data_IF_476199256523
#
_entry.id   IF_476199256523
#
_cell.length_a   1.000
_cell.length_b   1.000
_cell.length_c   1.000
_cell.angle_alpha   90.00
_cell.angle_beta   90.00
_cell.angle_gamma   90.00
#
_symmetry.space_group_name_H-M   'P 1'
#
loop_
_entity.id
_entity.type
_entity.pdbx_description
1 polymer ?
#
# COMPACT_ATOMS: atom_id res chain seq x y z
N UNK A 1 -7.29 -86.24 -4.09
CA UNK A 1 -7.11 -85.07 -4.92
C UNK A 1 -8.16 -84.52 -5.18
N UNK A 2 -8.14 -82.99 -4.03
CA UNK A 2 -9.16 -82.46 -4.47
C UNK A 2 -8.80 -81.14 -4.44
N UNK A 3 -8.85 -80.62 -5.46
CA UNK A 3 -8.26 -78.50 -5.95
C UNK A 3 -9.17 -77.88 -5.46
N UNK A 4 -8.12 -77.06 -4.32
CA UNK A 4 -9.13 -76.07 -3.39
C UNK A 4 -8.98 -75.12 -4.52
N UNK A 5 -10.37 -74.25 -5.08
CA UNK A 5 -9.81 -72.59 -5.70
C UNK A 5 -9.74 -71.91 -4.50
N UNK A 6 -8.96 -70.92 -4.25
CA UNK A 6 -9.20 -69.51 -3.32
C UNK A 6 -9.74 -68.40 -4.52
N UNK A 7 -10.69 -68.14 -4.29
CA UNK A 7 -11.83 -66.85 -4.68
C UNK A 7 -10.92 -65.49 -3.62
N UNK A 8 -10.13 -64.90 -4.41
CA UNK A 8 -9.52 -63.75 -3.82
C UNK A 8 -10.24 -62.86 -4.60
N UNK A 9 -11.35 -62.25 -3.16
CA UNK A 9 -12.00 -61.16 -3.44
C UNK A 9 -11.46 -59.12 -3.40
N UNK A 10 -11.10 -59.09 -4.48
CA UNK A 10 -10.89 -57.55 -4.68
C UNK A 10 -12.04 -56.38 -4.22
N UNK A 11 -11.46 -55.91 -2.70
CA UNK A 11 -12.26 -54.71 -2.24
C UNK A 11 -11.70 -53.73 -2.71
N UNK A 12 -12.07 -52.90 -4.03
CA UNK A 12 -11.85 -51.63 -4.73
C UNK A 12 -12.33 -50.25 -3.48
N UNK A 13 -11.49 -50.21 -2.89
CA UNK A 13 -11.22 -48.51 -2.37
C UNK A 13 -11.37 -47.53 -3.59
N UNK A 14 -12.58 -46.94 -3.56
CA UNK A 14 -12.93 -45.83 -4.32
C UNK A 14 -12.49 -44.79 -3.06
N UNK A 15 -11.56 -44.07 -3.44
CA UNK A 15 -10.99 -42.75 -3.18
C UNK A 15 -11.21 -41.77 -4.44
N UNK A 16 -12.60 -41.30 -3.09
CA UNK A 16 -13.19 -39.93 -3.84
C UNK A 16 -12.18 -38.74 -3.55
N UNK A 17 -11.35 -38.85 -4.61
CA UNK A 17 -10.79 -37.70 -5.11
C UNK A 17 -11.39 -36.19 -5.02
N UNK A 18 -12.02 -35.83 -3.83
CA UNK A 18 -12.87 -34.39 -4.35
C UNK A 18 -11.64 -33.57 -4.62
N UNK A 19 -11.80 -33.26 -5.84
CA UNK A 19 -10.93 -31.76 -6.60
C UNK A 19 -12.16 -30.71 -5.91
N UNK A 20 -11.02 -30.22 -4.75
CA UNK A 20 -11.65 -28.57 -4.53
C UNK A 20 -11.25 -27.73 -6.00
N UNK A 21 -12.64 -27.34 -6.85
CA UNK A 21 -12.60 -26.39 -8.00
C UNK A 21 -11.93 -24.94 -7.53
N UNK A 22 -10.69 -24.80 -7.04
CA UNK A 22 -10.17 -23.74 -7.35
C UNK A 22 -10.44 -22.40 -8.41
N UNK A 23 -12.00 -21.81 -7.61
CA UNK A 23 -12.44 -20.78 -8.37
C UNK A 23 -10.91 -19.99 -8.90
N UNK A 24 -10.87 -20.46 -10.12
CA UNK A 24 -9.69 -19.36 -11.03
C UNK A 24 -10.18 -17.88 -10.85
N UNK A 25 -9.52 -16.97 -10.09
CA UNK A 25 -9.96 -15.66 -10.40
C UNK A 25 -9.77 -15.57 -11.71
N UNK A 26 -10.50 -14.25 -12.16
CA UNK A 26 -10.28 -14.00 -13.68
C UNK A 26 -9.40 -13.68 -14.00
N UNK A 27 -8.93 -14.06 -15.07
CA UNK A 27 -7.30 -14.01 -15.44
C UNK A 27 -7.44 -12.67 -15.86
N UNK A 28 -7.25 -11.86 -15.25
CA UNK A 28 -7.01 -10.11 -15.69
C UNK A 28 -6.36 -9.41 -16.80
N UNK A 29 -6.78 -9.10 -17.89
CA UNK A 29 -6.00 -8.77 -19.22
C UNK A 29 -5.15 -7.91 -18.86
N UNK A 30 -3.71 -7.78 -19.15
CA UNK A 30 -2.84 -7.19 -18.91
C UNK A 30 -3.03 -6.09 -20.10
N UNK A 31 -2.28 -5.00 -20.01
CA UNK A 31 -1.89 -4.19 -20.54
C UNK A 31 -0.91 -4.25 -21.54
N UNK A 32 -0.65 -4.30 -23.08
CA UNK A 32 1.06 -4.77 -23.26
C UNK A 32 2.52 -3.91 -22.72
N UNK A 33 1.96 -3.30 -21.69
CA UNK A 33 3.52 -2.85 -20.92
C UNK A 33 3.26 -2.84 -19.75
N UNK A 34 2.37 -4.37 -19.19
CA UNK A 34 2.31 -4.23 -17.65
C UNK A 34 3.30 -5.61 -17.36
N UNK A 35 3.76 -4.98 -16.12
CA UNK A 35 4.34 -6.24 -15.43
C UNK A 35 3.78 -7.09 -14.58
N UNK A 36 3.62 -8.24 -14.55
CA UNK A 36 3.07 -9.45 -13.37
C UNK A 36 3.27 -9.20 -12.08
N UNK A 37 2.68 -9.67 -11.04
CA UNK A 37 3.01 -10.44 -10.06
C UNK A 37 4.17 -11.01 -9.65
N UNK A 38 3.98 -12.31 -10.62
CA UNK A 38 5.20 -13.56 -10.81
C UNK A 38 6.76 -12.83 -11.34
N UNK A 39 6.67 -11.66 -12.15
CA UNK A 39 7.74 -11.34 -12.71
C UNK A 39 8.20 -10.25 -11.36
N UNK A 40 7.56 -9.16 -10.52
CA UNK A 40 8.26 -8.80 -10.08
C UNK A 40 8.78 -9.33 -8.84
N UNK A 41 8.11 -10.61 -8.48
CA UNK A 41 8.76 -11.50 -6.91
C UNK A 41 9.97 -11.34 -8.00
N UNK A 42 10.09 -12.28 -9.26
CA UNK A 42 11.34 -12.75 -9.93
C UNK A 42 12.39 -11.43 -9.87
N UNK A 43 12.20 -10.59 -10.31
CA UNK A 43 13.31 -9.31 -10.51
C UNK A 43 13.40 -9.08 -8.91
N UNK A 44 12.95 -9.17 -7.80
CA UNK A 44 13.69 -8.87 -6.58
C UNK A 44 14.39 -10.11 -6.26
N UNK A 45 13.78 -11.53 -6.34
CA UNK A 45 14.43 -12.54 -5.28
C UNK A 45 15.69 -13.00 -6.49
N UNK A 46 15.88 -12.49 -7.88
CA UNK A 46 17.21 -13.00 -8.36
C UNK A 46 17.93 -11.14 -8.37
N UNK A 47 18.04 -10.41 -7.85
CA UNK A 47 18.78 -9.66 -7.18
C UNK A 47 19.02 -8.44 -8.35
N UNK A 48 17.74 -8.36 -9.51
CA UNK A 48 17.87 -7.27 -10.59
C UNK A 48 17.72 -6.09 -10.61
N UNK A 49 16.77 -5.72 -9.16
CA UNK A 49 16.10 -4.45 -8.93
C UNK A 49 17.15 -3.29 -8.63
N UNK A 50 17.67 -2.05 -8.74
CA UNK A 50 18.91 -1.36 -8.56
C UNK A 50 20.08 -1.79 -9.53
N UNK A 51 20.07 -3.11 -10.47
CA UNK A 51 20.81 -3.10 -11.68
C UNK A 51 20.62 -3.25 -12.83
N UNK A 52 20.06 -3.97 -13.38
CA UNK A 52 19.23 -4.13 -14.13
C UNK A 52 17.58 -3.62 -14.64
N UNK A 53 16.75 -3.70 -14.05
CA UNK A 53 15.18 -3.30 -13.39
C UNK A 53 15.35 -2.40 -12.38
N UNK A 54 15.08 -1.14 -13.23
CA UNK A 54 15.05 0.11 -12.01
C UNK A 54 13.11 0.73 -11.77
N UNK A 55 13.50 0.12 -10.64
CA UNK A 55 12.05 0.54 -9.91
C UNK A 55 11.71 1.48 -9.24
N UNK A 56 10.57 2.29 -9.46
CA UNK A 56 9.91 3.49 -9.77
C UNK A 56 8.91 3.42 -8.61
N UNK A 57 9.00 4.45 -7.28
CA UNK A 57 7.67 4.85 -6.63
C UNK A 57 6.91 6.06 -7.51
N UNK A 58 6.05 6.45 -7.90
CA UNK A 58 5.33 7.21 -8.41
C UNK A 58 4.44 8.26 -7.71
N UNK A 59 3.97 6.93 -6.01
CA UNK A 59 2.93 8.06 -4.88
C UNK A 59 3.84 9.17 -4.48
N UNK A 60 3.12 9.76 -3.24
CA UNK A 60 3.69 10.75 -2.70
C UNK A 60 4.49 10.13 -1.91
N UNK A 61 5.73 11.04 -1.83
CA UNK A 61 6.70 10.90 -1.07
C UNK A 61 6.73 9.99 0.61
N UNK A 62 5.51 10.63 1.17
CA UNK A 62 4.81 10.17 2.80
C UNK A 62 4.65 8.90 2.60
N UNK A 63 3.89 8.26 1.42
CA UNK A 63 3.73 7.04 1.32
C UNK A 63 4.69 6.22 0.64
N UNK A 64 5.70 6.33 0.28
CA UNK A 64 7.39 5.80 -0.09
C UNK A 64 7.88 5.65 1.42
N UNK A 65 8.28 6.88 2.20
CA UNK A 65 8.54 6.67 3.15
C UNK A 65 8.33 5.61 4.50
N UNK A 66 7.03 5.68 4.05
CA UNK A 66 5.92 4.61 5.51
C UNK A 66 5.97 3.34 4.54
N UNK A 67 6.75 2.87 3.34
CA UNK A 67 6.59 1.76 3.28
C UNK A 67 6.74 1.22 1.56
N UNK A 68 7.93 0.85 0.84
CA UNK A 68 8.14 1.25 -0.46
C UNK A 68 8.84 -0.42 -1.09
N UNK A 69 8.59 -1.10 -2.33
CA UNK A 69 8.98 -2.17 -2.88
C UNK A 69 10.57 -1.83 -2.53
N UNK A 70 11.37 -2.77 -1.88
CA UNK A 70 12.90 -2.97 -1.92
C UNK A 70 13.53 -2.86 -2.84
N UNK A 71 14.73 -1.11 -3.20
CA UNK A 71 15.09 -1.23 -4.07
C UNK A 71 14.72 -0.44 -4.80
N UNK A 72 13.17 0.20 -4.62
CA UNK A 72 12.60 1.12 -5.48
C UNK A 72 12.98 2.89 -5.10
N UNK A 73 13.05 3.44 -6.37
CA UNK A 73 13.60 4.95 -6.26
C UNK A 73 12.18 5.58 -5.98
N UNK A 74 12.25 7.09 -5.49
CA UNK A 74 11.03 7.81 -5.43
C UNK A 74 10.83 8.58 -6.05
N UNK A 75 10.21 8.87 -7.04
CA UNK A 75 9.45 9.94 -7.84
C UNK A 75 8.00 10.37 -8.15
N UNK A 76 7.69 11.34 -6.64
CA UNK A 76 6.24 11.28 -7.13
C UNK A 76 6.25 12.16 -8.73
N UNK A 77 4.47 11.57 -9.02
CA UNK A 77 4.34 12.29 -10.27
C UNK A 77 4.11 13.30 -10.35
N UNK A 78 3.49 14.06 -9.30
CA UNK A 78 3.61 15.79 -9.32
C UNK A 78 5.50 16.59 -9.16
N UNK A 79 5.88 16.10 -8.62
CA UNK A 79 7.63 16.10 -8.58
C UNK A 79 8.35 16.01 -10.43
N UNK A 80 7.38 15.09 -11.14
CA UNK A 80 8.02 14.81 -12.59
C UNK A 80 7.29 15.81 -13.54
N UNK A 81 6.44 16.21 -12.90
CA UNK A 81 5.19 16.48 -13.53
C UNK A 81 5.34 18.24 -13.78
N UNK A 82 6.47 18.74 -12.48
CA UNK A 82 6.82 19.78 -12.40
C UNK A 82 8.41 19.78 -12.57
N UNK A 83 9.07 19.19 -12.66
CA UNK A 83 10.53 19.16 -13.02
C UNK A 83 10.56 18.01 -13.40
N UNK A 84 10.28 17.89 -15.17
CA UNK A 84 10.93 16.73 -15.77
C UNK A 84 12.65 16.50 -15.22
N UNK A 85 13.15 17.37 -15.05
CA UNK A 85 14.98 17.00 -15.06
C UNK A 85 14.80 16.12 -13.39
N UNK A 86 13.99 16.24 -12.63
CA UNK A 86 13.93 14.96 -11.72
C UNK A 86 14.71 13.92 -11.81
N UNK A 87 13.95 13.25 -12.85
CA UNK A 87 14.04 11.99 -13.63
C UNK A 87 15.71 11.77 -13.67
N UNK A 88 16.56 12.53 -14.34
CA UNK A 88 17.58 12.61 -14.43
C UNK A 88 18.81 12.59 -12.86
N UNK A 89 18.48 13.08 -11.73
CA UNK A 89 18.58 12.73 -11.09
C UNK A 89 18.70 11.35 -10.01
N UNK A 90 18.04 10.29 -10.70
CA UNK A 90 17.84 9.11 -10.44
C UNK A 90 18.73 8.28 -11.23
N UNK A 91 19.98 8.58 -11.78
CA UNK A 91 20.70 7.77 -12.50
C UNK A 91 20.31 6.55 -13.35
N UNK A 92 19.56 7.00 -13.79
CA UNK A 92 18.63 5.37 -14.74
C UNK A 92 19.13 5.95 -16.12
N UNK A 93 20.25 4.68 -16.78
CA UNK A 93 20.04 4.71 -18.14
C UNK A 93 18.90 4.71 -19.13
N UNK A 94 18.78 5.88 -20.35
CA UNK A 94 17.75 6.09 -21.46
C UNK A 94 17.49 4.14 -22.17
N UNK A 95 18.73 3.37 -21.99
CA UNK A 95 18.08 2.42 -22.53
C UNK A 95 18.37 1.11 -21.35
N UNK A 96 17.80 1.96 -20.06
CA UNK A 96 17.61 0.54 -18.74
C UNK A 96 15.99 0.29 -18.61
N UNK A 97 15.21 -0.79 -18.09
CA UNK A 97 14.27 -1.13 -18.19
C UNK A 97 14.07 -0.19 -16.63
N UNK A 98 12.90 0.25 -17.05
CA UNK A 98 12.49 1.02 -15.79
C UNK A 98 10.75 0.60 -15.69
N UNK A 99 10.97 0.31 -14.69
CA UNK A 99 8.97 -0.09 -14.25
C UNK A 99 8.75 0.64 -12.81
N UNK A 100 6.95 1.44 -13.54
CA UNK A 100 6.93 2.64 -12.27
C UNK A 100 5.90 1.66 -11.55
N UNK A 101 5.46 1.93 -10.52
CA UNK A 101 4.03 1.30 -9.71
C UNK A 101 3.53 2.47 -8.59
N UNK A 102 2.61 2.32 -8.60
CA UNK A 102 1.39 3.07 -7.46
C UNK A 102 0.85 2.15 -6.56
N UNK A 103 -0.46 2.91 -5.86
CA UNK A 103 -0.90 2.35 -5.50
C UNK A 103 -2.11 1.37 -5.61
N UNK A 104 -2.16 0.64 -6.77
CA UNK A 104 -2.69 -0.27 -7.44
C UNK A 104 -3.56 -0.18 -8.51
N UNK A 105 -4.42 -1.13 -9.18
CA UNK A 105 -4.86 -0.98 -10.12
C UNK A 105 -5.38 0.44 -10.79
N UNK A 106 -6.50 1.10 -9.78
CA UNK A 106 -6.97 1.70 -9.84
C UNK A 106 -6.56 3.28 -9.97
N UNK A 107 -4.76 3.22 -9.85
CA UNK A 107 -4.23 4.52 -9.09
C UNK A 107 -3.42 4.70 -11.01
N UNK A 108 -3.64 6.27 -11.13
CA UNK A 108 -2.98 6.11 -12.49
C UNK A 108 -1.41 6.75 -12.52
N UNK A 109 -1.08 7.54 -11.04
CA UNK A 109 0.06 7.85 -10.84
C UNK A 109 1.31 6.69 -11.68
N UNK A 110 1.54 5.95 -11.82
CA UNK A 110 2.69 4.96 -12.40
C UNK A 110 2.74 4.75 -14.01
N UNK A 111 1.06 4.82 -14.44
CA UNK A 111 0.78 5.00 -15.80
C UNK A 111 1.35 6.32 -16.10
N UNK A 112 0.78 7.49 -15.83
CA UNK A 112 0.98 8.68 -16.47
C UNK A 112 2.85 9.19 -16.04
N UNK A 113 3.14 8.16 -15.37
CA UNK A 113 4.97 8.80 -14.88
C UNK A 113 5.76 7.71 -16.03
N UNK A 114 5.12 6.80 -16.61
CA UNK A 114 5.57 5.99 -17.68
C UNK A 114 5.86 6.34 -18.97
N UNK A 115 3.81 7.24 -19.40
CA UNK A 115 4.19 7.97 -20.10
C UNK A 115 5.20 8.68 -20.18
N UNK A 116 5.23 9.83 -19.30
CA UNK A 116 6.25 10.83 -19.55
C UNK A 116 7.89 10.40 -19.70
N UNK A 117 8.08 9.62 -18.95
CA UNK A 117 9.24 8.88 -19.42
C UNK A 117 9.65 8.42 -20.72
N UNK A 118 8.41 7.78 -21.23
CA UNK A 118 8.74 7.70 -22.61
C UNK A 118 8.93 8.60 -23.59
N UNK A 119 8.63 9.65 -23.31
CA UNK A 119 8.51 11.08 -23.77
C UNK A 119 9.70 11.72 -23.58
N UNK A 120 10.41 10.88 -23.16
CA UNK A 120 11.66 11.83 -22.29
C UNK A 120 12.82 10.66 -22.78
N UNK A 121 12.56 9.72 -23.96
CA UNK A 121 13.71 8.69 -24.31
C UNK A 121 13.75 7.10 -23.63
N UNK A 122 13.16 7.35 -22.75
CA UNK A 122 13.36 6.00 -22.12
C UNK A 122 12.19 4.74 -22.75
N UNK A 123 12.59 3.88 -23.75
CA UNK A 123 11.96 3.34 -24.78
C UNK A 123 11.43 2.26 -23.60
N UNK A 124 12.06 1.64 -22.73
CA UNK A 124 11.78 0.45 -22.23
C UNK A 124 11.30 0.58 -20.82
N UNK A 125 10.40 1.46 -20.52
CA UNK A 125 9.34 1.85 -19.55
C UNK A 125 8.01 1.44 -19.52
N UNK A 126 8.25 0.28 -18.46
CA UNK A 126 6.84 -0.41 -18.04
C UNK A 126 6.16 -0.17 -16.85
N UNK A 127 4.74 -0.51 -16.43
CA UNK A 127 3.98 -0.20 -15.07
C UNK A 127 4.08 -1.72 -14.59
N UNK A 128 3.82 -1.54 -13.48
CA UNK A 128 3.03 -2.87 -12.26
C UNK A 128 1.91 -2.15 -11.93
N UNK A 129 1.12 -2.44 -12.32
CA UNK A 129 -0.28 -1.93 -12.15
C UNK A 129 -0.76 -2.23 -10.95
N UNK A 130 -0.40 -3.63 -10.66
CA UNK A 130 -1.30 -3.90 -8.91
C UNK A 130 -0.54 -3.56 -8.19
N UNK A 131 0.92 -2.70 -8.08
CA UNK A 131 1.33 -1.72 -7.39
C UNK A 131 1.72 -2.61 -6.30
N UNK A 132 1.50 -1.69 -4.92
CA UNK A 132 2.15 -2.17 -3.03
C UNK A 132 0.66 -3.05 -2.93
N UNK A 133 -0.55 -3.19 -3.28
CA UNK A 133 -1.60 -4.46 -3.17
C UNK A 133 -0.86 -5.60 -3.64
N UNK A 134 -0.55 -5.71 -5.38
CA UNK A 134 -0.37 -6.56 -5.78
C UNK A 134 0.94 -7.28 -5.01
N UNK A 135 2.09 -6.55 -4.31
CA UNK A 135 3.20 -7.08 -3.87
C UNK A 135 2.86 -7.95 -2.56
N UNK A 136 2.06 -6.85 -2.02
CA UNK A 136 1.86 -7.90 -0.50
C UNK A 136 1.07 -8.98 -0.86
N UNK A 137 0.01 -8.59 -1.59
CA UNK A 137 -0.56 -10.32 -1.91
C UNK A 137 0.02 -11.44 -2.17
N UNK A 138 1.65 -11.21 -2.52
CA UNK A 138 2.72 -12.11 -2.80
C UNK A 138 3.36 -12.45 -1.64
N UNK A 139 2.87 -12.06 -0.10
CA UNK A 139 3.63 -11.79 1.36
C UNK A 139 5.37 -11.25 1.17
N UNK A 140 5.29 -10.47 0.03
CA UNK A 140 6.37 -9.97 0.13
C UNK A 140 6.49 -8.19 1.05
N UNK A 141 7.80 -8.08 1.67
CA UNK A 141 7.88 -7.11 2.51
C UNK A 141 8.15 -5.68 2.12
N UNK A 142 7.71 -4.40 2.67
CA UNK A 142 7.58 -3.05 2.35
C UNK A 142 8.79 -2.81 3.42
N UNK A 143 9.85 -2.02 2.74
CA UNK A 143 10.73 -1.34 2.96
C UNK A 143 10.22 0.11 3.61
N UNK A 144 10.49 0.43 4.82
CA UNK A 144 10.23 1.66 5.77
C UNK A 144 11.28 2.19 5.78
N UNK A 145 11.16 3.72 5.44
CA UNK A 145 12.46 4.42 5.78
C UNK A 145 13.03 4.84 7.22
N UNK A 146 14.44 5.52 7.17
CA UNK A 146 14.75 5.66 9.04
C UNK A 146 13.39 7.10 9.34
N UNK A 147 13.49 8.13 8.24
CA UNK A 147 12.41 9.56 8.60
C UNK A 147 11.32 9.60 8.92
N UNK A 148 10.32 7.87 8.37
CA UNK A 148 9.41 7.51 8.74
C UNK A 148 9.47 6.54 10.63
N UNK A 149 10.24 5.91 10.48
CA UNK A 149 10.60 5.39 11.79
C UNK A 149 10.90 6.11 13.06
N UNK A 150 11.81 7.33 12.82
CA UNK A 150 11.77 8.79 13.04
C UNK A 150 10.76 9.48 14.17
N UNK A 151 9.74 9.62 12.96
CA UNK A 151 8.75 10.63 13.79
C UNK A 151 7.61 10.24 12.65
N UNK A 152 7.52 9.15 12.38
CA UNK A 152 5.68 8.74 12.06
C UNK A 152 4.88 7.91 13.48
N UNK A 153 4.04 8.36 13.14
CA UNK A 153 3.13 7.71 14.47
C UNK A 153 2.18 6.04 14.07
N UNK A 154 3.33 5.01 14.44
CA UNK A 154 3.79 3.65 13.80
C UNK A 154 3.98 2.82 15.39
N UNK A 155 3.83 1.64 15.08
CA UNK A 155 4.05 0.76 15.94
C UNK A 155 5.47 0.15 15.36
N UNK A 156 6.18 -0.14 16.27
CA UNK A 156 7.65 -0.56 16.04
C UNK A 156 7.50 -2.37 16.65
N UNK A 157 7.59 -3.66 16.28
CA UNK A 157 7.57 -4.53 16.14
C UNK A 157 9.24 -5.24 16.63
N UNK A 158 9.36 -5.52 17.63
CA UNK A 158 10.94 -5.89 17.79
C UNK A 158 11.22 -7.53 18.39
N UNK A 159 11.54 -8.56 17.60
CA UNK A 159 11.56 -9.96 17.74
C UNK A 159 12.58 -10.64 18.11
N UNK A 160 13.63 -10.04 18.25
CA UNK A 160 14.73 -10.27 18.85
C UNK A 160 14.56 -10.08 20.79
N UNK A 161 15.31 -11.09 21.46
CA UNK A 161 15.51 -10.78 23.15
C UNK A 161 16.54 -9.74 22.99
N UNK A 162 16.57 -8.77 22.81
CA UNK A 162 17.77 -7.70 22.82
C UNK A 162 17.66 -6.65 23.88
N UNK A 163 18.58 -6.58 24.59
CA UNK A 163 18.19 -5.48 25.84
C UNK A 163 17.80 -3.97 25.35
N UNK A 164 18.41 -3.38 23.92
CA UNK A 164 17.96 -2.43 23.79
C UNK A 164 17.85 -2.33 22.39
N UNK A 165 16.49 -1.67 21.95
CA UNK A 165 15.86 -1.13 20.59
C UNK A 165 15.79 0.15 20.58
N UNK A 166 14.88 0.32 19.18
CA UNK A 166 14.63 1.59 18.90
C UNK A 166 13.63 1.88 19.62
N UNK A 167 13.61 3.31 20.00
CA UNK A 167 12.98 3.97 21.23
C UNK A 167 12.92 5.43 21.21
N UNK A 168 11.78 5.86 20.22
CA UNK A 168 11.81 7.09 19.73
C UNK A 168 10.43 7.85 20.84
N UNK A 169 9.77 9.42 20.65
CA UNK A 169 9.35 9.82 21.47
C UNK A 169 7.39 9.18 20.53
N UNK A 170 7.94 9.44 18.99
CA UNK A 170 6.50 9.08 17.93
C UNK A 170 6.10 8.43 17.93
N UNK A 171 7.06 6.69 17.92
CA UNK A 171 6.61 5.25 18.03
C UNK A 171 6.18 4.90 19.40
N UNK A 172 5.66 3.72 19.05
CA UNK A 172 5.47 2.19 19.91
C UNK A 172 5.95 1.25 20.21
N UNK A 173 6.59 0.85 21.26
CA UNK A 173 7.62 -0.36 20.50
C UNK A 173 6.97 -1.75 21.27
N UNK A 174 6.85 -3.00 21.03
CA UNK A 174 6.46 -4.33 20.73
C UNK A 174 8.06 -4.74 21.17
N UNK A 175 8.63 -5.30 22.07
CA UNK A 175 9.57 -6.29 22.03
C UNK A 175 9.04 -7.59 22.42
N UNK A 176 8.96 -8.18 22.07
CA UNK A 176 8.58 -10.01 22.43
C UNK A 176 9.34 -10.80 21.25
N UNK A 177 9.62 -12.44 21.81
CA UNK A 177 10.04 -13.23 20.93
C UNK A 177 8.91 -13.60 19.83
N UNK A 178 9.35 -14.13 18.79
CA UNK A 178 8.53 -14.80 17.52
C UNK A 178 7.28 -15.43 18.14
N UNK A 179 7.52 -16.05 19.24
CA UNK A 179 6.96 -17.63 20.24
C UNK A 179 5.83 -16.54 20.77
N UNK A 180 6.57 -15.37 21.44
CA UNK A 180 5.79 -14.60 22.39
C UNK A 180 4.59 -13.81 21.54
N UNK A 181 4.63 -13.35 20.22
CA UNK A 181 4.08 -12.51 19.58
C UNK A 181 3.09 -13.24 19.11
N UNK A 182 3.34 -14.73 18.60
CA UNK A 182 2.20 -15.96 18.64
C UNK A 182 0.80 -16.01 19.61
N UNK A 183 1.90 -15.92 20.67
CA UNK A 183 1.15 -16.20 21.68
C UNK A 183 0.47 -15.18 22.63
N UNK A 184 -0.58 -15.35 23.93
CA UNK A 184 -1.03 -14.46 24.94
C UNK A 184 -0.68 -13.28 24.93
N UNK A 185 0.62 -13.27 24.99
CA UNK A 185 1.56 -11.61 24.81
C UNK A 185 1.55 -10.89 24.14
N UNK A 186 1.27 -11.29 22.37
CA UNK A 186 1.10 -10.59 21.38
C UNK A 186 -0.26 -10.27 21.45
N UNK A 187 -1.45 -11.20 21.82
CA UNK A 187 -2.66 -10.36 22.01
C UNK A 187 -3.19 -9.89 23.21
N UNK A 188 -2.22 -9.73 24.21
CA UNK A 188 -2.46 -8.50 25.14
C UNK A 188 -1.61 -7.29 24.60
N UNK A 189 -0.83 -7.24 23.89
CA UNK A 189 -0.08 -6.12 23.69
C UNK A 189 -0.79 -5.61 22.15
N UNK A 190 -1.66 -6.39 21.06
CA UNK A 190 -1.84 -6.07 19.97
C UNK A 190 -3.26 -6.25 20.14
N UNK A 191 -4.23 -6.86 20.80
CA UNK A 191 -5.44 -6.94 20.80
C UNK A 191 -6.35 -6.40 20.66
N UNK A 192 -6.05 -5.06 20.88
CA UNK A 192 -6.98 -3.59 20.68
C UNK A 192 -6.08 -3.09 19.97
N UNK A 193 -5.25 -3.08 19.40
CA UNK A 193 -4.94 -1.96 18.80
C UNK A 193 -5.29 -2.28 17.34
N UNK A 194 -5.94 -1.11 16.59
CA UNK A 194 -6.16 -0.61 15.20
C UNK A 194 -5.59 -1.72 14.20
N UNK A 195 -6.50 -1.97 13.57
CA UNK A 195 -5.62 -3.09 12.18
C UNK A 195 -5.01 -2.43 11.29
N UNK A 196 -5.42 -0.95 11.25
CA UNK A 196 -4.91 0.01 10.23
C UNK A 196 -3.69 0.92 11.03
N UNK A 197 -3.32 0.27 12.28
CA UNK A 197 -2.17 1.42 12.55
C UNK A 197 -0.93 0.50 11.86
N UNK A 198 0.05 1.43 11.28
CA UNK A 198 1.20 0.94 11.01
C UNK A 198 1.98 0.04 11.39
N UNK A 199 2.26 -0.89 11.30
CA UNK A 199 3.54 -2.30 11.90
C UNK A 199 4.84 -2.02 11.44
N UNK A 200 5.68 -1.63 11.91
CA UNK A 200 7.60 -1.87 10.90
C UNK A 200 7.99 -3.01 12.09
N UNK A 201 8.20 -4.18 11.47
CA UNK A 201 9.00 -4.90 11.96
C UNK A 201 10.61 -4.85 11.55
N UNK A 202 11.46 -4.52 12.73
CA UNK A 202 12.87 -4.67 13.19
C UNK A 202 13.28 -5.62 12.53
N UNK A 203 14.09 -5.06 11.54
CA UNK A 203 15.40 -6.40 11.03
C UNK A 203 16.56 -6.63 11.76
N UNK A 204 17.01 -7.00 12.67
CA UNK A 204 18.26 -7.38 12.92
C UNK A 204 19.58 -7.82 11.87
N UNK A 205 19.13 -8.52 10.66
CA UNK A 205 19.41 -9.13 9.89
C UNK A 205 19.55 -10.61 9.97
N UNK A 206 18.14 -10.89 10.15
CA UNK A 206 17.36 -12.24 9.96
C UNK A 206 16.08 -12.31 9.32
N UNK A 207 16.10 -11.50 7.83
CA UNK A 207 14.70 -11.63 7.03
C UNK A 207 13.72 -12.89 7.06
N UNK A 208 14.42 -14.03 7.59
CA UNK A 208 13.33 -15.21 8.13
C UNK A 208 12.58 -14.77 8.89
N UNK A 209 13.29 -14.15 10.16
CA UNK A 209 12.42 -14.04 11.68
C UNK A 209 11.15 -12.67 11.07
N UNK A 210 12.14 -11.73 10.45
CA UNK A 210 10.81 -10.71 9.67
C UNK A 210 9.89 -10.88 9.14
N UNK A 211 9.87 -12.21 7.78
CA UNK A 211 9.50 -12.73 7.14
C UNK A 211 8.05 -13.66 8.19
N UNK A 212 8.34 -13.87 9.03
CA UNK A 212 7.22 -14.86 9.94
C UNK A 212 6.61 -14.27 10.89
N UNK A 213 7.54 -13.08 11.61
CA UNK A 213 6.44 -11.92 12.52
C UNK A 213 5.65 -10.83 11.23
N UNK A 214 5.99 -10.98 9.87
CA UNK A 214 4.89 -10.08 8.98
C UNK A 214 3.83 -11.01 8.73
N UNK A 215 3.65 -12.22 8.73
CA UNK A 215 2.78 -13.48 8.21
C UNK A 215 1.81 -13.19 9.29
N UNK A 216 2.31 -13.39 10.75
CA UNK A 216 1.86 -13.64 11.65
C UNK A 216 0.85 -12.41 12.22
N UNK A 217 1.32 -10.81 11.68
CA UNK A 217 0.66 -9.80 11.47
C UNK A 217 -0.49 -9.79 10.15
N UNK A 218 -0.28 -10.36 9.50
CA UNK A 218 -0.68 -10.72 8.76
C UNK A 218 -2.17 -11.41 8.58
N UNK A 219 -1.93 -12.53 9.68
CA UNK A 219 -3.27 -13.27 10.01
C UNK A 219 -3.48 -12.63 11.01
N UNK A 220 -3.36 -11.97 12.08
CA UNK A 220 -3.93 -11.09 12.61
C UNK A 220 -4.97 -9.93 12.15
N UNK A 221 -5.08 -9.59 10.72
CA UNK A 221 -5.53 -8.73 9.88
C UNK A 221 -5.05 -7.49 9.73
N UNK A 222 -3.54 -7.07 10.68
CA UNK A 222 -2.73 -6.13 10.08
C UNK A 222 -2.38 -5.79 9.03
N UNK A 223 -2.96 -4.26 8.27
CA UNK A 223 -2.78 -4.27 6.88
C UNK A 223 -1.45 -3.29 6.25
N UNK A 224 -0.68 -2.82 7.50
CA UNK A 224 0.34 -1.43 7.28
C UNK A 224 1.09 -2.10 7.81
N UNK A 225 1.94 -2.99 6.78
CA UNK A 225 2.77 -3.58 7.49
C UNK A 225 4.48 -3.66 6.63
N UNK A 226 5.38 -3.20 7.33
CA UNK A 226 6.59 -2.60 6.58
C UNK A 226 7.33 -3.79 7.85
N UNK A 227 8.81 -3.90 7.25
CA UNK A 227 10.25 -3.66 7.97
C UNK A 227 11.29 -2.57 7.76
N UNK A 228 12.20 -2.76 8.46
CA UNK A 228 12.92 -1.44 8.63
C UNK A 228 14.27 -2.14 9.50
N UNK A 229 15.46 -1.99 8.63
CA UNK A 229 16.90 -2.78 8.75
C UNK A 229 17.62 -1.45 10.26
N UNK A 230 17.65 -2.45 11.35
CA UNK A 230 18.41 -1.86 12.42
C UNK A 230 19.63 -1.13 11.97
N UNK A 231 20.57 -2.07 10.78
CA UNK A 231 21.84 -1.50 10.42
C UNK A 231 21.51 0.29 9.86
N UNK A 232 20.23 0.71 9.24
CA UNK A 232 20.28 1.58 8.83
C UNK A 232 19.76 2.72 9.89
N UNK A 233 19.93 2.47 11.40
CA UNK A 233 19.20 3.36 12.07
C UNK A 233 20.87 4.13 12.54
N UNK A 234 20.15 5.64 12.60
CA UNK A 234 21.35 6.40 13.29
C UNK A 234 21.09 6.97 14.41
N UNK A 235 20.29 6.47 14.60
CA UNK A 235 20.53 7.35 16.57
C UNK A 235 20.40 6.02 17.47
N UNK A 236 20.44 6.85 18.94
CA UNK A 236 20.54 5.83 19.73
C UNK A 236 19.61 4.68 19.85
N UNK A 237 19.70 3.25 20.28
CA UNK A 237 19.08 2.67 21.31
C UNK A 237 19.21 2.09 22.78
N UNK A 238 18.20 2.35 23.19
CA UNK A 238 17.75 2.52 24.64
C UNK A 238 16.91 1.26 24.92
N UNK A 239 16.61 1.00 26.39
CA UNK A 239 16.12 -0.02 26.51
C UNK A 239 14.63 -0.33 26.41
N UNK A 240 14.00 -1.48 25.87
CA UNK A 240 12.98 -1.52 26.35
C UNK A 240 11.94 -1.09 26.52
N UNK A 241 10.76 -0.73 26.80
CA UNK A 241 9.70 -0.20 27.61
C UNK A 241 8.88 -1.74 28.06
N UNK A 242 8.55 -1.42 29.22
CA UNK A 242 7.72 -2.79 29.84
C UNK A 242 6.35 -3.03 28.55
N UNK A 243 6.36 -4.24 28.37
CA UNK A 243 5.38 -4.95 27.84
C UNK A 243 3.86 -4.30 28.59
N UNK A 244 2.89 -3.71 27.49
CA UNK A 244 1.72 -3.44 27.74
C UNK A 244 0.76 -3.28 26.85
N UNK A 245 -0.59 -3.53 26.93
CA UNK A 245 -1.82 -3.37 25.70
C UNK A 245 -1.36 -1.99 25.42
N UNK A 246 -0.84 -2.03 23.29
CA UNK A 246 -1.32 -0.57 23.17
C UNK A 246 -2.46 0.19 22.42
N UNK A 247 -2.42 1.27 22.68
CA UNK A 247 -3.76 1.61 21.61
C UNK A 247 -3.08 3.03 20.70
N UNK A 248 -3.33 2.76 19.64
CA UNK A 248 -3.02 3.51 18.82
C UNK A 248 -4.32 4.56 17.71
N UNK A 249 -4.05 6.09 17.27
CA UNK A 249 -5.00 6.70 16.83
C UNK A 249 -4.35 7.16 15.57
N UNK A 250 -5.30 7.55 14.76
CA UNK A 250 -4.80 8.07 13.54
C UNK A 250 -4.52 9.25 13.59
N UNK A 251 -3.69 9.78 12.88
CA UNK A 251 -3.21 11.39 13.17
C UNK A 251 -3.63 11.73 11.63
N UNK A 252 -4.60 12.80 11.53
CA UNK A 252 -5.14 12.84 10.17
C UNK A 252 -4.04 14.71 9.96
N UNK A 253 -3.48 14.81 8.50
CA UNK A 253 -2.81 16.13 7.89
C UNK A 253 -3.62 16.90 7.81
N UNK A 254 -3.59 18.08 7.46
CA UNK A 254 -4.22 19.43 7.29
C UNK A 254 -5.29 18.85 6.15
N UNK A 255 -6.40 19.19 6.51
CA UNK A 255 -7.67 19.00 5.53
C UNK A 255 -8.52 17.32 5.30
N UNK A 256 -7.27 16.14 6.07
CA UNK A 256 -7.54 15.37 6.09
C UNK A 256 -8.62 14.87 6.79
N UNK A 257 -9.55 14.13 6.70
CA UNK A 257 -10.63 13.68 7.32
C UNK A 257 -10.69 12.00 7.63
N UNK A 258 -11.02 11.55 8.81
CA UNK A 258 -11.39 10.34 8.56
C UNK A 258 -11.92 9.54 7.76
N UNK A 259 -12.50 8.27 7.75
CA UNK A 259 -13.49 7.76 6.69
C UNK A 259 -15.12 8.10 7.12
N UNK A 260 -14.93 7.95 8.18
CA UNK A 260 -16.07 8.18 9.30
C UNK A 260 -16.91 9.62 9.10
N UNK A 261 -15.90 10.57 9.07
CA UNK A 261 -16.54 11.74 9.04
C UNK A 261 -16.64 11.73 6.86
N UNK A 262 -16.21 11.38 6.28
CA UNK A 262 -16.28 11.29 5.15
C UNK A 262 -17.77 10.85 4.40
N UNK A 263 -18.14 9.73 5.23
CA UNK A 263 -19.41 9.10 5.18
C UNK A 263 -20.51 9.80 5.47
N UNK A 264 -20.22 10.39 6.47
CA UNK A 264 -21.01 11.03 7.76
C UNK A 264 -21.74 13.14 6.41
N UNK A 265 -20.28 13.15 6.16
CA UNK A 265 -20.79 14.08 4.52
C UNK A 265 -21.33 13.49 3.67
N UNK A 266 -21.09 12.22 3.08
CA UNK A 266 -21.95 11.63 1.89
C UNK A 266 -23.47 11.85 2.65
N UNK A 267 -23.81 11.13 3.36
CA UNK A 267 -24.99 10.89 3.95
C UNK A 267 -25.71 12.42 4.17
N UNK A 268 -24.89 13.05 4.69
CA UNK A 268 -25.87 14.61 5.34
C UNK A 268 -25.92 15.58 3.52
N UNK A 269 -25.65 15.18 2.72
CA UNK A 269 -25.09 15.46 1.51
C UNK A 269 -24.85 16.92 0.96
N UNK A 270 -23.74 16.51 2.04
CA UNK A 270 -22.09 17.59 1.28
C UNK A 270 -21.98 17.63 0.39
N UNK A 271 -20.93 18.40 -0.43
CA UNK A 271 -20.53 18.19 -1.73
C UNK A 271 -19.43 17.47 -1.69
N UNK A 272 -19.86 16.29 -2.26
CA UNK A 272 -18.63 15.38 -2.55
C UNK A 272 -17.74 15.31 -4.00
N UNK A 273 -16.77 16.12 -3.92
CA UNK A 273 -15.92 15.91 -5.35
C UNK A 273 -15.30 14.58 -5.28
N UNK A 274 -15.56 14.30 -6.55
CA UNK A 274 -14.77 12.80 -7.07
C UNK A 274 -13.34 12.98 -8.25
N UNK A 275 -12.58 13.50 -7.94
CA UNK A 275 -11.31 13.36 -8.74
C UNK A 275 -10.85 11.89 -9.67
N UNK A 276 -11.47 11.75 -9.82
CA UNK A 276 -11.09 10.08 -10.36
C UNK A 276 -10.97 10.43 -11.86
N UNK A 277 -10.98 9.45 -12.83
CA UNK A 277 -11.37 9.83 -14.23
C UNK A 277 -12.73 9.08 -14.83
N UNK A 278 -13.51 9.66 -15.15
CA UNK A 278 -15.07 9.80 -15.76
C UNK A 278 -15.23 8.05 -15.67
N UNK A 279 -14.39 7.49 -16.49
CA UNK A 279 -14.88 5.85 -16.49
C UNK A 279 -14.90 5.22 -15.41
N UNK A 280 -13.96 5.86 -14.28
CA UNK A 280 -14.59 5.38 -13.28
C UNK A 280 -15.28 5.40 -11.93
N UNK A 281 -15.82 6.64 -12.55
CA UNK A 281 -16.62 7.38 -11.76
C UNK A 281 -18.20 6.86 -12.10
N UNK A 282 -18.04 6.56 -13.36
CA UNK A 282 -19.23 5.86 -14.08
C UNK A 282 -19.64 4.30 -13.50
N UNK A 283 -18.37 4.00 -12.98
CA UNK A 283 -18.81 2.74 -12.66
C UNK A 283 -19.28 2.45 -11.46
N UNK A 284 -19.00 3.39 -10.34
CA UNK A 284 -19.71 3.52 -9.07
C UNK A 284 -19.37 4.86 -8.33
N UNK A 285 -19.73 5.19 -7.64
CA UNK A 285 -19.72 6.88 -6.83
C UNK A 285 -19.72 7.25 -5.95
N UNK A 286 -19.92 7.71 -4.94
CA UNK A 286 -20.77 8.15 -3.65
C UNK A 286 -21.56 9.24 -4.16
N UNK A 287 -23.18 8.39 -3.17
CA UNK A 287 -24.36 9.26 -3.47
C UNK A 287 -23.94 10.96 -3.73
N UNK A 288 -24.79 11.43 -4.71
CA UNK A 288 -24.49 12.79 -4.89
C UNK A 288 -23.16 13.17 -5.47
N UNK A 289 -21.98 12.26 -5.93
CA UNK A 289 -21.26 12.90 -5.86
C UNK A 289 -21.07 13.58 -7.47
N UNK A 290 -20.03 14.59 -7.21
CA UNK A 290 -19.75 15.48 -8.92
C UNK A 290 -18.33 15.28 -9.37
N UNK A 291 -18.52 14.73 -10.48
CA UNK A 291 -16.80 14.00 -10.60
C UNK A 291 -16.62 15.66 -11.52
N UNK A 292 -14.97 15.65 -11.46
CA UNK A 292 -14.12 16.25 -11.80
C UNK A 292 -12.69 15.88 -11.65
N UNK A 293 -12.45 15.06 -13.11
CA UNK A 293 -10.98 14.46 -12.95
C UNK A 293 -9.63 15.50 -12.92
N UNK A 294 -9.01 14.85 -12.00
CA UNK A 294 -7.78 16.41 -11.31
C UNK A 294 -7.09 16.46 -12.73
N UNK A 295 -7.19 15.84 -13.64
CA UNK A 295 -6.55 16.15 -15.37
C UNK A 295 -7.30 17.34 -15.73
N UNK A 296 -8.52 17.43 -15.25
CA UNK A 296 -9.76 18.36 -15.62
C UNK A 296 -10.25 19.81 -14.70
N UNK A 297 -9.32 19.35 -13.70
CA UNK A 297 -9.57 20.38 -12.64
C UNK A 297 -9.28 21.89 -12.72
N UNK A 298 -8.54 22.02 -13.69
CA UNK A 298 -7.95 23.87 -13.86
C UNK A 298 -8.70 24.01 -14.90
N UNK A 299 -9.29 23.56 -15.49
CA UNK A 299 -10.64 23.69 -16.60
C UNK A 299 -12.54 23.99 -15.84
N UNK A 300 -12.69 23.06 -15.04
CA UNK A 300 -13.59 23.18 -14.55
C UNK A 300 -14.16 23.71 -12.97
N UNK A 301 -13.02 24.58 -12.30
CA UNK A 301 -13.18 24.95 -10.84
C UNK A 301 -14.51 25.85 -11.00
N UNK A 302 -15.09 26.44 -12.20
CA UNK A 302 -16.75 26.60 -12.04
C UNK A 302 -17.70 25.48 -11.55
N UNK A 303 -17.25 24.42 -11.74
CA UNK A 303 -17.72 23.43 -11.11
C UNK A 303 -17.97 23.12 -9.49
N UNK A 304 -17.16 23.58 -8.85
CA UNK A 304 -16.88 23.42 -7.49
C UNK A 304 -17.18 24.66 -7.03
N UNK A 305 -18.61 24.37 -5.52
CA UNK A 305 -18.74 25.50 -4.96
C UNK A 305 -17.14 26.27 -3.96
N UNK A 306 -17.55 27.42 -3.95
CA UNK A 306 -16.71 28.14 -2.68
C UNK A 306 -17.45 28.41 -1.50
N UNK A 307 -18.08 28.14 -1.31
CA UNK A 307 -18.68 28.71 -0.34
C UNK A 307 -19.52 27.94 0.96
N UNK A 308 -19.19 26.72 0.11
CA UNK A 308 -19.81 25.55 1.02
C UNK A 308 -18.63 24.83 1.30
N UNK A 309 -18.70 23.77 2.39
CA UNK A 309 -17.73 22.53 2.80
C UNK A 309 -17.65 21.34 1.24
N UNK A 310 -16.25 21.33 1.05
CA UNK A 310 -16.45 20.36 0.08
C UNK A 310 -15.20 19.21 0.33
N UNK A 311 -15.57 17.79 0.40
CA UNK A 311 -15.10 16.93 0.55
C UNK A 311 -14.38 16.17 -0.61
N UNK A 312 -13.09 16.16 -0.69
CA UNK A 312 -12.55 15.31 -2.07
C UNK A 312 -12.16 14.13 -2.00
N UNK A 313 -12.33 12.72 -2.76
CA UNK A 313 -12.02 11.63 -2.98
C UNK A 313 -11.52 11.41 -4.12
N UNK A 314 -10.38 9.84 -4.16
CA UNK A 314 -10.44 9.20 -5.17
C UNK A 314 -10.13 8.15 -5.03
N UNK A 315 -9.20 7.06 -5.96
CA UNK A 315 -9.12 5.72 -5.28
C UNK A 315 -8.28 5.51 -4.42
N UNK A 316 -7.60 5.85 -3.98
CA UNK A 316 -6.28 5.70 -3.15
C UNK A 316 -5.52 6.67 -2.33
N UNK A 317 -6.49 8.02 -2.17
CA UNK A 317 -6.25 9.43 -1.46
C UNK A 317 -4.88 10.45 -2.54
N UNK A 318 -4.15 9.75 -2.89
CA UNK A 318 -3.38 10.55 -3.35
C UNK A 318 -3.63 11.89 -4.60
N UNK A 319 -4.38 11.50 -5.44
CA UNK A 319 -5.32 12.66 -6.30
C UNK A 319 -5.67 13.03 -5.08
N UNK A 320 -6.64 12.94 -4.31
CA UNK A 320 -7.51 13.78 -3.21
C UNK A 320 -6.76 14.88 -2.27
N UNK A 321 -6.01 14.53 -1.58
CA UNK A 321 -4.22 15.33 -0.89
C UNK A 321 -4.03 16.63 -2.42
N UNK A 322 -3.71 15.83 -3.53
CA UNK A 322 -3.17 16.62 -4.49
C UNK A 322 -4.38 17.61 -4.95
N UNK A 323 -5.53 17.66 -5.04
CA UNK A 323 -6.90 18.55 -5.14
C UNK A 323 -7.27 19.24 -4.12
N UNK A 324 -6.93 18.78 -2.79
CA UNK A 324 -6.92 19.73 -1.71
C UNK A 324 -5.71 20.73 -2.17
N UNK A 325 -4.79 20.40 -1.69
CA UNK A 325 -3.35 21.28 -2.10
C UNK A 325 -3.81 22.71 -3.12
N UNK A 326 -4.54 21.86 -4.28
CA UNK A 326 -4.20 22.70 -5.64
C UNK A 326 -5.23 23.82 -5.31
N UNK A 327 -7.16 23.01 -4.70
CA UNK A 327 -8.16 24.20 -4.27
C UNK A 327 -7.84 24.91 -3.12
N UNK A 328 -6.86 24.62 -2.10
CA UNK A 328 -6.46 25.63 -1.32
C UNK A 328 -5.94 27.23 -1.47
N UNK A 329 -4.50 26.40 -3.10
CA UNK A 329 -4.06 27.78 -3.76
C UNK A 329 -5.03 28.25 -4.72
N UNK A 330 -6.06 28.09 -4.61
CA UNK A 330 -6.92 28.68 -5.63
C UNK A 330 -8.25 29.57 -4.55
N UNK A 331 -7.98 29.62 -3.38
CA UNK A 331 -8.42 30.09 -2.76
C UNK A 331 -9.88 29.58 -2.12
N UNK A 332 -10.04 28.36 -2.22
CA UNK A 332 -11.01 27.07 -1.71
C UNK A 332 -10.60 27.24 -0.07
N UNK A 333 -11.76 27.90 1.29
CA UNK A 333 -11.01 27.79 2.27
C UNK A 333 -11.57 26.72 3.02
N UNK A 334 -12.58 25.79 2.41
CA UNK A 334 -13.29 25.17 3.30
C UNK A 334 -13.20 23.62 2.52
N UNK A 335 -12.25 22.86 2.07
CA UNK A 335 -11.57 21.75 1.49
C UNK A 335 -11.29 20.50 2.42
N UNK A 336 -11.82 19.15 2.66
CA UNK A 336 -11.14 18.18 3.12
C UNK A 336 -10.84 17.25 2.13
N UNK A 337 -10.04 16.18 2.75
CA UNK A 337 -9.94 14.95 1.45
C UNK A 337 -9.62 13.73 2.42
N UNK A 338 -10.07 12.83 1.62
CA UNK A 338 -10.19 11.75 2.12
C UNK A 338 -8.77 10.83 1.53
N UNK A 339 -8.09 10.44 2.56
CA UNK A 339 -6.70 9.33 2.30
C UNK A 339 -7.01 8.07 2.50
N UNK A 340 -7.62 7.54 1.75
CA UNK A 340 -8.14 6.00 1.96
C UNK A 340 -8.72 5.48 0.62
N UNK A 341 -8.30 4.11 0.46
CA UNK A 341 -8.90 3.04 -0.45
C UNK A 341 -9.86 3.41 -0.49
N UNK A 342 -11.13 3.83 -1.64
CA UNK A 342 -12.01 3.68 -2.05
C UNK A 342 -12.63 2.53 -3.23
N UNK A 343 -13.62 2.15 -3.38
CA UNK A 343 -14.26 1.10 -4.47
C UNK A 343 -15.56 1.31 -4.53
N UNK A 344 -16.28 1.50 -5.51
CA UNK A 344 -17.76 1.94 -5.31
C UNK A 344 -18.46 1.05 -6.51
N UNK A 345 -19.34 0.25 -6.47
CA UNK A 345 -20.58 -0.34 -7.59
C UNK A 345 -21.15 0.24 -7.46
N UNK A 346 -21.98 1.25 -8.74
CA UNK A 346 -22.98 2.00 -8.42
C UNK A 346 -22.68 3.16 -7.25
N UNK A 347 -23.87 2.97 -6.06
CA UNK A 347 -23.74 4.25 -4.79
C UNK A 347 -23.20 3.48 -3.94
N UNK A 348 -23.29 1.72 -4.24
CA UNK A 348 -22.50 1.06 -2.83
C UNK A 348 -20.75 1.62 -2.84
N UNK A 349 -19.99 2.22 -2.15
CA UNK A 349 -19.11 2.72 -1.69
C UNK A 349 -18.39 1.78 -0.73
N UNK A 350 -17.09 1.21 -0.73
CA UNK A 350 -16.50 1.43 0.50
C UNK A 350 -15.09 2.27 1.00
N UNK A 351 -14.99 2.05 2.01
CA UNK A 351 -13.43 2.91 2.33
C UNK A 351 -12.86 2.11 3.29
N UNK A 352 -11.62 2.01 2.27
CA UNK A 352 -10.41 1.72 3.41
C UNK A 352 -9.24 2.23 4.06
N UNK A 353 -8.64 2.47 4.82
CA UNK A 353 -7.90 2.86 5.25
C UNK A 353 -6.57 2.16 5.25
#
# INVERSE_FOLDING_TARGET
>A
MKRMILAAALVATALSTSMAWAATAPVQKMEADEVANEQMVLYFETGMIGKSVWLVDSRPAGKFIGGHIPGALSLPLDLLKKDAASADKLGIPKTGKVIFYCAGRECTLSVDSAAIFRKMGYLDAWVYRNGVPGWSQKAQPLLAEEAFVKKGNLVLIDTAPAKDSIVTASNKLVQLSLSDLKGDKGQMALGTLSKNAPLVVIDRGDMAAVNAALEELRERDFRRLAYFPLSAWTGTLAPAPALTALSWAPVYGPGQVAPKVFEEAVAAGKFILDVRPAADFARGHFKGAVNVPIEELEKDFAKIPKDVPVFVNCASGAKSQKTFDILGRKGYANVSYLDAEVSCKGELCSIKE
#
